data_IF_919955367444
#
_entry.id   IF_919955367444
#
_cell.length_a   1.000
_cell.length_b   1.000
_cell.length_c   1.000
_cell.angle_alpha   90.00
_cell.angle_beta   90.00
_cell.angle_gamma   90.00
#
_symmetry.space_group_name_H-M   'P 1'
#
loop_
_entity.id
_entity.type
_entity.pdbx_description
1 polymer ?
#
# COMPACT_ATOMS: atom_id res chain seq x y z
N UNK A 1 16.17 9.76 1.89
CA UNK A 1 15.06 8.94 1.34
C UNK A 1 13.64 8.99 1.11
N UNK A 2 12.53 8.35 1.00
CA UNK A 2 11.22 8.64 1.51
C UNK A 2 10.28 7.35 0.80
N UNK A 3 10.09 6.72 1.54
CA UNK A 3 8.87 5.75 1.68
C UNK A 3 7.25 5.98 1.08
N UNK A 4 7.09 4.73 0.07
CA UNK A 4 5.74 5.23 0.07
C UNK A 4 5.07 3.64 0.13
N UNK A 5 3.58 3.53 0.53
CA UNK A 5 2.92 2.62 1.18
C UNK A 5 1.60 2.92 0.17
N UNK A 6 1.69 1.80 -0.49
CA UNK A 6 0.47 1.89 -1.86
C UNK A 6 -0.46 0.72 -0.98
N UNK A 7 -1.62 1.06 -1.03
CA UNK A 7 -2.40 0.20 -0.82
C UNK A 7 -3.74 -0.29 -1.19
N UNK A 8 -4.70 -1.24 -1.33
CA UNK A 8 -5.77 -0.87 -2.16
C UNK A 8 -6.94 -1.56 -0.62
N UNK A 9 -7.97 -0.30 -0.83
CA UNK A 9 -9.25 -0.20 -0.36
C UNK A 9 -9.02 1.66 0.59
N UNK A 10 -10.19 1.57 1.12
CA UNK A 10 -9.95 2.75 1.24
C UNK A 10 -10.91 2.64 3.01
N UNK A 11 -10.98 3.81 3.45
CA UNK A 11 -11.47 3.82 5.05
C UNK A 11 -11.13 2.81 6.02
N UNK A 12 -10.00 2.96 6.24
CA UNK A 12 -9.58 2.00 7.70
C UNK A 12 -10.62 2.39 8.74
N UNK A 13 -10.54 1.71 9.75
CA UNK A 13 -10.89 1.85 11.13
C UNK A 13 -9.96 3.00 12.10
N UNK A 14 -10.75 3.64 12.92
CA UNK A 14 -10.50 4.56 13.35
C UNK A 14 -8.72 4.55 14.32
N UNK A 15 -9.18 3.13 14.79
CA UNK A 15 -8.31 2.55 15.44
C UNK A 15 -6.75 2.44 14.89
N UNK A 16 -7.15 1.53 13.66
CA UNK A 16 -6.03 1.53 12.76
C UNK A 16 -5.18 2.90 12.38
N UNK A 17 -6.11 3.81 11.94
CA UNK A 17 -5.86 5.16 10.90
C UNK A 17 -4.96 5.47 12.47
N UNK A 18 -5.47 5.87 13.60
CA UNK A 18 -4.74 6.24 14.71
C UNK A 18 -3.04 5.21 15.22
N UNK A 19 -3.07 4.22 14.87
CA UNK A 19 -2.13 3.33 14.91
C UNK A 19 -0.60 3.68 13.88
N UNK A 20 -1.49 3.87 12.56
CA UNK A 20 -0.94 3.97 11.85
C UNK A 20 0.11 5.15 11.38
N UNK A 21 -0.81 6.06 11.83
CA UNK A 21 -0.06 7.63 11.97
C UNK A 21 0.82 8.16 13.50
N UNK A 22 0.55 6.78 14.58
CA UNK A 22 1.67 7.06 15.61
C UNK A 22 2.52 6.39 14.98
N UNK A 23 3.17 5.74 14.44
CA UNK A 23 4.69 4.93 13.80
C UNK A 23 4.83 6.26 12.81
N UNK A 24 3.69 6.31 12.15
CA UNK A 24 4.37 7.38 10.74
C UNK A 24 5.19 8.99 11.58
N UNK A 25 4.45 9.28 12.66
CA UNK A 25 5.23 10.09 13.20
C UNK A 25 6.28 9.54 13.88
N UNK A 26 6.60 8.86 14.55
CA UNK A 26 7.73 8.81 14.67
C UNK A 26 9.16 7.94 13.64
N UNK A 27 8.77 7.68 12.67
CA UNK A 27 9.36 7.41 11.27
C UNK A 27 9.79 8.38 10.92
N UNK A 28 8.95 9.71 10.61
CA UNK A 28 9.13 10.85 9.60
C UNK A 28 10.80 11.17 9.78
N UNK A 29 11.40 11.37 11.26
CA UNK A 29 12.88 11.88 10.81
C UNK A 29 13.90 11.16 10.44
N UNK A 30 13.67 9.75 10.38
CA UNK A 30 14.45 8.79 9.53
C UNK A 30 13.85 8.27 8.12
N UNK A 31 12.87 7.89 8.20
CA UNK A 31 11.88 7.37 7.01
C UNK A 31 10.79 8.30 6.52
N UNK A 32 10.55 9.62 6.62
CA UNK A 32 9.42 10.02 5.86
C UNK A 32 8.57 8.78 4.83
N UNK A 33 7.38 8.16 5.69
CA UNK A 33 6.12 7.22 4.91
C UNK A 33 4.99 7.98 4.67
N UNK A 34 5.15 7.86 3.41
CA UNK A 34 3.24 8.27 2.64
C UNK A 34 2.89 7.07 2.30
N UNK A 35 1.57 7.15 2.78
CA UNK A 35 0.60 6.17 2.46
C UNK A 35 -0.44 7.07 1.29
N UNK A 36 -0.70 5.89 0.31
CA UNK A 36 -1.57 5.70 -0.85
C UNK A 36 -2.85 5.47 -0.75
N UNK A 37 -3.47 5.39 -0.22
CA UNK A 37 -4.95 4.38 -0.83
C UNK A 37 -5.41 4.66 -2.06
N UNK A 38 -5.27 3.65 -3.27
CA UNK A 38 -5.96 3.21 -4.18
C UNK A 38 -7.42 3.06 -3.93
N UNK A 39 -8.50 3.26 -4.90
CA UNK A 39 -9.61 3.33 -4.80
C UNK A 39 -9.67 2.43 -6.43
N UNK A 40 -10.92 1.43 -6.10
CA UNK A 40 -11.12 0.58 -7.31
C UNK A 40 -12.64 1.37 -7.93
N UNK A 41 -12.97 1.70 -9.38
CA UNK A 41 -14.06 1.51 -9.36
C UNK A 41 -15.27 0.59 -8.74
N UNK A 42 -16.26 0.82 -8.06
CA UNK A 42 -17.32 0.07 -7.58
C UNK A 42 -18.18 -0.12 -9.15
N UNK A 43 -18.85 -1.14 -9.56
CA UNK A 43 -19.32 -1.13 -10.54
C UNK A 43 -19.66 -2.03 -11.93
N UNK A 44 -19.00 -3.09 -11.65
CA UNK A 44 -19.41 -4.11 -11.91
C UNK A 44 -19.09 -5.62 -11.11
N UNK A 45 -19.99 -6.79 -11.24
CA UNK A 45 -19.53 -8.14 -10.64
C UNK A 45 -18.16 -8.50 -11.53
N UNK A 46 -17.33 -7.72 -11.23
CA UNK A 46 -16.30 -8.78 -11.81
C UNK A 46 -15.73 -10.45 -10.92
N UNK A 47 -15.15 -11.22 -11.71
CA UNK A 47 -14.54 -12.13 -10.96
C UNK A 47 -13.32 -11.43 -10.42
N UNK A 48 -12.92 -12.91 -9.64
CA UNK A 48 -12.08 -12.66 -8.97
C UNK A 48 -10.42 -12.37 -9.53
N UNK A 49 -10.42 -12.84 -10.53
CA UNK A 49 -9.40 -12.69 -11.39
C UNK A 49 -9.40 -11.09 -12.33
N UNK A 50 -10.49 -10.90 -12.60
CA UNK A 50 -10.47 -9.33 -13.34
C UNK A 50 -10.70 -8.38 -12.26
N UNK A 51 -10.79 -8.42 -10.76
CA UNK A 51 -10.77 -7.69 -9.49
C UNK A 51 -9.07 -7.24 -9.36
N UNK A 52 -8.60 -8.67 -9.46
CA UNK A 52 -7.32 -8.74 -9.28
C UNK A 52 -6.17 -7.78 -10.06
N UNK A 53 -6.70 -8.29 -11.65
CA UNK A 53 -6.30 -7.69 -12.63
C UNK A 53 -5.97 -5.60 -12.49
N UNK A 54 -7.33 -5.26 -12.07
CA UNK A 54 -8.14 -4.01 -11.95
C UNK A 54 -6.87 -3.35 -10.78
N UNK A 55 -6.88 -4.32 -9.25
CA UNK A 55 -5.81 -4.00 -8.13
C UNK A 55 -4.53 -4.04 -8.88
N UNK A 56 -3.70 -4.63 -9.58
CA UNK A 56 -2.75 -4.55 -10.28
C UNK A 56 -2.69 -2.99 -11.40
N UNK A 57 -3.44 -3.19 -12.27
CA UNK A 57 -3.35 -2.06 -12.84
C UNK A 57 -3.12 -0.67 -12.45
N UNK A 58 -3.92 -0.39 -11.44
CA UNK A 58 -4.04 0.47 -10.14
C UNK A 58 -2.88 0.88 -9.64
N UNK A 59 -2.65 0.04 -8.89
CA UNK A 59 -1.07 0.01 -8.48
C UNK A 59 0.36 0.22 -9.23
N UNK A 60 0.19 -0.39 -10.20
CA UNK A 60 1.32 0.06 -11.43
C UNK A 60 1.29 0.90 -11.53
N UNK A 61 0.19 2.22 -12.22
CA UNK A 61 -0.35 3.37 -12.19
C UNK A 61 0.29 4.13 -11.22
N UNK A 62 -0.02 3.85 -10.24
CA UNK A 62 0.42 4.95 -8.94
C UNK A 62 2.17 4.54 -8.58
N UNK A 63 2.73 3.67 -9.42
CA UNK A 63 4.03 3.35 -8.86
C UNK A 63 5.27 5.03 -9.08
N UNK A 64 5.98 5.85 -8.10
CA UNK A 64 7.12 6.32 -8.84
C UNK A 64 7.92 5.59 -9.59
N UNK A 65 8.61 6.63 -10.57
CA UNK A 65 9.21 6.11 -12.07
C UNK A 65 10.46 5.11 -11.88
N UNK A 66 11.10 5.69 -10.35
CA UNK A 66 12.17 4.87 -10.18
C UNK A 66 12.32 4.64 -8.49
N UNK A 67 10.93 4.20 -8.22
CA UNK A 67 10.78 3.42 -6.73
C UNK A 67 11.50 2.50 -6.88
N UNK A 68 12.37 1.90 -5.83
CA UNK A 68 12.55 0.51 -5.25
C UNK A 68 11.54 -0.08 -4.57
N UNK A 69 11.15 -1.06 -5.14
CA UNK A 69 9.62 -1.95 -5.21
C UNK A 69 9.89 -2.84 -4.61
N UNK A 70 9.29 -2.73 -3.08
CA UNK A 70 9.34 -4.08 -2.32
C UNK A 70 7.69 -4.64 -2.62
N UNK A 71 7.32 -5.61 -2.60
CA UNK A 71 5.92 -6.28 -3.03
C UNK A 71 5.94 -6.94 -1.51
N UNK A 72 4.36 -6.92 -0.74
CA UNK A 72 4.56 -7.92 0.96
C UNK A 72 3.31 -8.89 0.19
N UNK A 73 4.16 -9.67 -0.12
CA UNK A 73 3.51 -11.39 -0.22
C UNK A 73 3.76 -12.26 0.84
N UNK A 74 2.63 -13.10 1.14
CA UNK A 74 2.62 -14.21 2.04
C UNK A 74 3.66 -15.08 1.80
N UNK A 75 4.13 -15.11 0.55
CA UNK A 75 4.96 -16.49 0.20
C UNK A 75 6.05 -15.74 -0.35
N UNK A 76 6.40 -14.75 0.07
CA UNK A 76 7.69 -14.19 -0.11
C UNK A 76 9.00 -14.52 1.03
N UNK A 77 10.08 -13.81 0.57
CA UNK A 77 11.38 -14.52 1.41
C UNK A 77 10.85 -13.59 2.95
N UNK A 78 11.13 -14.42 3.66
CA UNK A 78 10.66 -14.26 5.34
C UNK A 78 12.19 -13.28 5.69
N UNK A 79 11.86 -11.93 6.45
CA UNK A 79 12.89 -11.25 6.92
C UNK A 79 12.88 -10.94 8.18
N UNK A 80 14.07 -10.91 9.03
CA UNK A 80 14.65 -10.48 10.37
C UNK A 80 14.16 -9.16 10.31
N UNK A 81 14.03 -8.58 11.48
CA UNK A 81 14.41 -7.04 11.71
C UNK A 81 15.51 -6.35 11.89
N UNK A 82 16.43 -7.69 11.89
CA UNK A 82 18.25 -7.10 12.04
C UNK A 82 18.25 -7.31 10.31
#
# INVERSE_FOLDING_TARGET
MRAHLLSIGERMPDWLAQGFAEYQKRLAPWLPLQLREIRLPRGKALSPAQTRAAEAEALLAALPREAWIIVLDARGTPWSSE
#
